data_IF_970753607812
#
_entry.id   IF_970753607812
#
_cell.length_a   1.000
_cell.length_b   1.000
_cell.length_c   1.000
_cell.angle_alpha   90.00
_cell.angle_beta   90.00
_cell.angle_gamma   90.00
#
_symmetry.space_group_name_H-M   'P 1'
#
loop_
_entity.id
_entity.type
_entity.pdbx_description
1 polymer ?
#
# COMPACT_ATOMS: atom_id res chain seq x y z
N UNK A 1 22.92 0.75 -36.08
CA UNK A 1 22.30 1.70 -35.36
C UNK A 1 22.52 1.31 -33.69
N UNK A 2 22.69 2.66 -33.00
CA UNK A 2 22.58 2.15 -31.95
C UNK A 2 21.07 1.63 -30.78
N UNK A 3 21.07 0.92 -30.30
CA UNK A 3 20.33 0.29 -29.53
C UNK A 3 19.90 1.30 -28.40
N UNK A 4 19.11 2.14 -28.32
CA UNK A 4 18.73 2.86 -27.02
C UNK A 4 18.69 2.11 -25.93
N UNK A 5 19.04 1.88 -25.43
CA UNK A 5 19.43 1.55 -23.83
C UNK A 5 17.23 1.76 -23.39
N UNK A 6 16.64 1.12 -23.60
CA UNK A 6 15.21 0.92 -22.41
C UNK A 6 15.95 1.21 -21.06
N UNK A 7 15.16 2.40 -20.99
CA UNK A 7 15.50 2.74 -19.44
C UNK A 7 14.59 1.42 -18.66
N UNK A 8 15.06 0.88 -17.66
CA UNK A 8 14.52 -0.21 -17.03
C UNK A 8 14.04 0.67 -16.02
N UNK A 9 14.34 1.93 -14.90
CA UNK A 9 14.25 2.29 -13.65
C UNK A 9 12.75 2.98 -13.50
N UNK A 10 12.09 2.42 -12.69
CA UNK A 10 10.73 2.46 -12.47
C UNK A 10 10.50 3.62 -11.80
N UNK A 11 11.33 4.57 -11.25
CA UNK A 11 11.83 5.14 -10.06
C UNK A 11 12.96 6.30 -10.80
N UNK A 12 12.60 8.15 -10.59
CA UNK A 12 13.34 8.66 -11.18
C UNK A 12 14.53 8.60 -9.96
N UNK A 13 15.49 10.07 -9.92
CA UNK A 13 16.80 9.95 -9.62
C UNK A 13 16.54 10.17 -7.93
N UNK A 14 15.40 11.04 -8.08
CA UNK A 14 14.80 11.39 -6.53
C UNK A 14 13.78 9.82 -5.88
N UNK A 15 13.78 9.20 -6.20
CA UNK A 15 13.31 7.78 -6.55
C UNK A 15 11.43 8.12 -6.40
N UNK A 16 11.21 8.90 -7.14
CA UNK A 16 9.82 9.30 -7.70
C UNK A 16 9.30 8.13 -8.33
N UNK A 17 8.03 7.78 -8.38
CA UNK A 17 7.35 6.64 -9.64
C UNK A 17 7.45 7.07 -10.45
N UNK A 18 8.44 6.58 -11.47
CA UNK A 18 7.51 7.02 -13.28
C UNK A 18 6.01 6.18 -13.87
N UNK A 19 5.42 7.25 -14.27
CA UNK A 19 3.86 6.10 -14.79
C UNK A 19 4.62 5.15 -15.96
N UNK A 20 5.05 3.93 -15.44
CA UNK A 20 5.06 2.74 -16.65
C UNK A 20 4.58 1.74 -15.34
N UNK A 21 3.87 0.97 -16.57
CA UNK A 21 3.53 -0.36 -15.78
C UNK A 21 4.01 -1.63 -16.66
N UNK A 22 4.78 -2.27 -15.71
CA UNK A 22 5.45 -3.55 -17.43
C UNK A 22 4.50 -4.51 -18.11
N UNK A 23 3.25 -4.30 -16.93
CA UNK A 23 2.30 -5.58 -17.77
C UNK A 23 1.49 -4.94 -18.67
N UNK A 24 1.06 -3.66 -18.74
CA UNK A 24 0.13 -2.98 -19.32
C UNK A 24 0.48 -2.26 -20.71
N UNK A 25 -0.04 -1.54 -21.41
CA UNK A 25 0.52 -1.10 -22.77
C UNK A 25 0.04 0.66 -22.73
N UNK A 26 0.62 1.22 -22.90
CA UNK A 26 0.44 2.98 -23.16
C UNK A 26 -0.30 2.85 -24.40
N UNK A 27 -1.46 3.44 -24.59
CA UNK A 27 -2.72 3.90 -25.13
C UNK A 27 -3.12 2.59 -25.52
N UNK A 28 -3.21 1.51 -25.16
CA UNK A 28 -4.18 0.55 -24.66
C UNK A 28 -4.84 0.28 -23.71
N UNK A 29 -4.21 0.24 -22.37
CA UNK A 29 -4.53 -0.51 -21.13
C UNK A 29 -4.49 0.40 -20.14
N UNK A 30 -3.66 2.18 -20.63
CA UNK A 30 -3.88 3.18 -20.20
C UNK A 30 -3.32 4.43 -21.02
N UNK A 31 -3.56 5.50 -20.46
CA UNK A 31 -2.91 6.74 -21.06
C UNK A 31 -2.28 7.30 -20.58
N UNK A 32 -1.45 8.03 -21.35
CA UNK A 32 0.07 9.03 -20.81
C UNK A 32 -0.94 10.19 -19.74
N UNK A 33 -0.20 10.56 -18.71
CA UNK A 33 -0.64 11.69 -18.12
C UNK A 33 0.33 12.96 -19.09
N UNK A 34 -0.49 13.85 -19.41
CA UNK A 34 -0.15 15.08 -19.81
C UNK A 34 0.73 16.03 -18.74
N UNK A 35 1.31 17.01 -19.19
CA UNK A 35 1.80 18.14 -18.21
C UNK A 35 0.95 18.99 -17.17
N UNK A 36 -0.15 19.03 -18.35
CA UNK A 36 -0.89 19.85 -17.64
C UNK A 36 -2.33 19.45 -16.67
N UNK A 37 -2.56 17.98 -16.75
CA UNK A 37 -3.28 17.44 -15.68
C UNK A 37 -2.02 17.25 -14.72
N UNK A 38 -1.01 16.80 -14.75
CA UNK A 38 -0.33 16.84 -13.59
C UNK A 38 -0.33 17.88 -12.55
N UNK A 39 -0.31 19.27 -13.13
CA UNK A 39 -0.06 20.40 -12.80
C UNK A 39 -1.20 21.19 -11.73
N UNK A 40 -2.30 21.06 -12.43
CA UNK A 40 -3.45 21.09 -12.38
C UNK A 40 -3.65 19.83 -11.33
N UNK A 41 -3.52 19.04 -11.06
CA UNK A 41 -3.42 17.53 -10.17
C UNK A 41 -2.51 18.68 -8.32
N UNK A 42 -1.24 18.46 -8.99
CA UNK A 42 -0.32 19.29 -8.35
C UNK A 42 -0.74 20.21 -7.81
N UNK A 43 -1.31 21.41 -8.54
CA UNK A 43 -2.43 22.71 -7.51
C UNK A 43 -3.40 22.60 -6.47
N UNK A 44 -3.92 21.62 -7.20
CA UNK A 44 -5.38 20.97 -6.34
C UNK A 44 -4.46 19.85 -5.17
N UNK A 45 -3.80 19.36 -4.75
CA UNK A 45 -2.81 18.34 -4.04
C UNK A 45 -2.04 19.83 -3.07
N UNK A 46 -1.34 20.92 -3.71
CA UNK A 46 -1.08 21.89 -2.80
C UNK A 46 -2.31 23.30 -2.00
N UNK A 47 -2.99 22.79 -2.72
CA UNK A 47 -4.16 24.06 -2.16
C UNK A 47 -5.02 22.84 -0.97
N UNK A 48 -4.81 21.44 -1.64
CA UNK A 48 -6.07 21.50 0.21
C UNK A 48 -5.11 20.23 0.85
N UNK A 49 -3.63 20.32 0.82
CA UNK A 49 -2.52 20.21 1.37
C UNK A 49 -2.39 21.52 2.19
N UNK A 50 -2.28 22.68 2.23
CA UNK A 50 -1.80 23.96 2.93
C UNK A 50 -3.00 24.54 3.41
N UNK A 51 -4.11 24.00 3.10
CA UNK A 51 -5.46 24.60 3.94
C UNK A 51 -5.26 24.61 4.93
N UNK A 52 -4.81 25.52 6.17
CA UNK A 52 -4.81 25.42 7.93
C UNK A 52 -6.25 25.72 7.88
N UNK A 53 -6.85 24.78 8.78
CA UNK A 53 -7.48 25.65 10.03
C UNK A 53 -6.91 25.69 10.93
N UNK A 54 -6.65 26.95 11.92
CA UNK A 54 -5.80 28.03 12.46
C UNK A 54 -4.73 26.87 13.20
N UNK A 55 -3.51 27.20 12.88
CA UNK A 55 -2.22 26.34 13.64
C UNK A 55 -2.49 26.46 15.41
N UNK A 56 -2.88 25.87 16.32
CA UNK A 56 -2.81 25.97 17.52
C UNK A 56 -1.35 25.90 17.75
N UNK A 57 -0.98 27.18 18.92
CA UNK A 57 0.43 27.44 19.22
C UNK A 57 1.16 26.01 19.55
N UNK A 58 2.83 26.02 19.13
CA UNK A 58 2.90 24.54 19.53
C UNK A 58 3.73 24.41 20.79
N UNK A 59 3.11 22.79 21.23
CA UNK A 59 3.71 21.97 21.64
C UNK A 59 4.90 21.55 21.27
N UNK A 60 5.98 22.26 22.43
CA UNK A 60 7.05 21.57 21.86
C UNK A 60 7.31 20.47 22.65
N UNK A 61 7.89 19.00 21.74
CA UNK A 61 7.80 17.63 22.03
C UNK A 61 9.38 17.71 22.68
N UNK A 62 9.29 17.82 24.27
CA UNK A 62 10.60 17.50 25.19
C UNK A 62 11.13 16.23 24.18
N UNK A 63 12.55 16.77 23.11
CA UNK A 63 13.02 15.30 23.06
C UNK A 63 13.83 14.90 24.29
N UNK A 64 13.30 13.36 24.79
CA UNK A 64 14.15 12.20 25.63
C UNK A 64 15.25 12.13 24.49
N UNK A 65 16.48 12.72 24.92
CA UNK A 65 17.71 12.17 24.14
C UNK A 65 17.74 11.76 23.11
N UNK A 66 18.62 11.60 21.89
CA UNK A 66 18.82 10.62 21.12
C UNK A 66 19.53 11.28 19.99
N UNK A 67 19.53 10.63 18.53
CA UNK A 67 20.35 11.31 17.24
C UNK A 67 19.22 12.43 16.77
N UNK A 68 19.27 13.42 16.62
CA UNK A 68 18.23 14.71 16.15
C UNK A 68 17.09 13.67 14.96
N UNK A 69 16.15 13.82 15.14
CA UNK A 69 14.88 13.82 14.25
C UNK A 69 15.10 14.61 12.45
N UNK A 70 15.35 13.76 11.59
CA UNK A 70 14.75 14.58 10.07
C UNK A 70 13.90 15.72 10.62
N UNK A 71 13.09 16.38 10.17
CA UNK A 71 11.86 16.43 10.33
C UNK A 71 10.52 17.02 11.41
N UNK A 72 11.55 17.83 12.51
CA UNK A 72 11.20 17.74 13.98
C UNK A 72 9.78 18.52 13.77
N UNK A 73 9.75 19.67 13.04
CA UNK A 73 8.71 20.37 13.45
C UNK A 73 7.49 20.02 12.23
N UNK A 74 6.41 20.84 12.49
CA UNK A 74 5.33 20.57 11.01
C UNK A 74 5.43 21.50 9.97
N UNK A 75 6.21 22.81 10.20
CA UNK A 75 6.51 23.53 9.24
C UNK A 75 7.67 22.61 8.13
N UNK A 76 8.97 22.53 8.91
CA UNK A 76 9.57 21.68 8.29
C UNK A 76 9.10 20.39 7.37
N UNK A 77 8.03 19.89 7.95
CA UNK A 77 7.41 18.58 7.44
C UNK A 77 6.38 18.92 6.46
N UNK A 78 6.16 20.45 6.11
CA UNK A 78 5.13 21.19 5.38
C UNK A 78 6.19 21.55 4.22
N UNK A 79 7.02 22.00 4.41
CA UNK A 79 7.85 22.93 3.06
C UNK A 79 8.48 21.44 2.21
N UNK A 80 9.00 20.08 2.73
CA UNK A 80 9.24 19.39 2.34
C UNK A 80 8.49 18.78 1.36
N UNK A 81 7.38 18.65 2.28
CA UNK A 81 5.87 18.07 1.45
C UNK A 81 5.84 18.93 0.32
N UNK A 82 5.48 20.23 0.20
CA UNK A 82 5.71 21.30 -0.87
C UNK A 82 6.34 21.02 -1.85
N UNK A 83 8.32 21.23 -1.35
CA UNK A 83 8.91 20.79 -2.22
C UNK A 83 8.90 19.49 -2.99
N UNK A 84 8.43 18.26 -2.48
CA UNK A 84 7.98 17.41 -3.49
C UNK A 84 6.55 17.17 -4.36
N UNK A 85 5.61 17.86 -4.27
CA UNK A 85 4.96 18.39 -5.28
C UNK A 85 5.04 18.92 -6.22
N UNK A 86 6.01 20.21 -5.93
CA UNK A 86 6.66 21.65 -6.59
C UNK A 86 7.38 20.29 -7.64
N UNK A 87 8.65 19.51 -6.90
CA UNK A 87 9.30 18.70 -8.36
C UNK A 87 8.49 17.98 -9.24
N UNK A 88 7.52 17.14 -8.80
CA UNK A 88 6.55 16.51 -9.64
C UNK A 88 6.04 17.38 -10.98
N UNK A 89 5.01 18.15 -10.66
CA UNK A 89 5.22 19.38 -11.53
C UNK A 89 5.79 20.15 -12.60
N UNK A 90 7.24 20.39 -11.73
CA UNK A 90 8.53 20.44 -12.70
C UNK A 90 8.97 19.54 -13.54
N UNK A 91 9.24 18.37 -13.23
CA UNK A 91 9.43 17.29 -14.19
C UNK A 91 8.43 16.54 -15.23
N UNK A 92 6.78 17.20 -14.58
CA UNK A 92 5.89 17.33 -15.58
C UNK A 92 6.05 17.93 -16.60
N UNK A 93 6.66 19.35 -16.38
CA UNK A 93 6.71 20.31 -17.42
C UNK A 93 8.12 20.14 -18.12
N UNK A 94 8.94 18.93 -18.12
CA UNK A 94 10.01 18.56 -18.59
C UNK A 94 9.50 17.48 -19.48
N UNK A 95 8.45 16.91 -19.15
CA UNK A 95 8.25 15.85 -19.91
C UNK A 95 8.30 14.35 -19.48
N UNK A 96 8.92 14.93 -17.78
CA UNK A 96 8.97 13.20 -17.29
C UNK A 96 7.66 13.14 -16.51
N UNK A 97 6.58 12.15 -16.54
CA UNK A 97 5.60 11.91 -16.26
C UNK A 97 5.69 10.75 -14.38
N UNK A 98 5.73 11.60 -13.58
CA UNK A 98 6.11 11.26 -12.28
C UNK A 98 4.30 10.66 -11.49
N UNK A 99 4.55 10.06 -11.04
CA UNK A 99 2.96 9.47 -10.01
C UNK A 99 3.60 9.97 -7.95
N UNK A 100 2.91 10.25 -7.23
CA UNK A 100 3.13 10.57 -6.55
C UNK A 100 2.75 9.20 -5.27
N UNK A 101 3.73 8.71 -4.54
CA UNK A 101 3.31 7.77 -3.69
C UNK A 101 3.97 8.32 -2.44
N UNK A 102 4.02 7.36 -1.33
CA UNK A 102 4.25 7.72 -0.24
C UNK A 102 5.81 6.58 -0.21
N UNK A 103 6.17 6.42 -0.46
CA UNK A 103 7.87 5.59 -0.44
C UNK A 103 8.79 6.67 -1.86
N UNK A 104 7.69 7.47 -2.75
CA UNK A 104 8.41 8.47 -3.19
C UNK A 104 9.11 9.97 -3.12
N UNK A 105 7.83 10.17 -1.66
CA UNK A 105 7.97 11.40 -0.50
C UNK A 105 8.71 10.62 0.46
N UNK A 106 8.80 9.64 0.73
CA UNK A 106 9.81 9.26 2.10
C UNK A 106 11.24 8.84 1.23
N UNK A 107 11.89 8.63 0.21
CA UNK A 107 12.57 8.87 -0.89
C UNK A 107 13.60 10.23 -1.02
N UNK A 108 12.46 10.96 -1.67
CA UNK A 108 12.75 12.75 -1.82
C UNK A 108 12.62 13.37 0.05
N UNK A 109 12.19 13.05 0.82
CA UNK A 109 12.88 13.25 2.32
C UNK A 109 13.80 12.76 2.74
N UNK A 110 14.15 11.62 2.01
CA UNK A 110 15.71 11.33 2.88
C UNK A 110 14.80 10.10 4.11
N UNK A 111 13.99 9.81 4.42
CA UNK A 111 13.48 9.30 5.30
C UNK A 111 13.02 7.40 5.19
N UNK A 112 12.50 6.57 5.64
CA UNK A 112 11.78 5.20 5.75
C UNK A 112 10.31 5.39 5.52
N UNK A 113 9.62 4.78 5.14
CA UNK A 113 8.43 4.26 5.17
C UNK A 113 7.86 4.00 6.96
N UNK A 114 8.74 3.35 7.39
CA UNK A 114 8.30 2.44 9.01
C UNK A 114 8.86 4.39 9.75
N UNK A 115 9.62 5.20 9.50
CA UNK A 115 9.97 6.29 10.00
C UNK A 115 8.69 7.42 9.83
N UNK A 116 8.37 7.37 8.57
CA UNK A 116 7.07 8.18 8.33
C UNK A 116 5.47 7.76 9.27
N UNK A 117 5.18 6.42 9.45
CA UNK A 117 4.46 5.84 10.21
C UNK A 117 4.65 5.98 11.48
N UNK A 118 5.77 5.36 12.39
CA UNK A 118 6.07 6.26 13.25
C UNK A 118 5.60 7.41 13.89
N UNK A 119 6.02 8.43 13.16
CA UNK A 119 6.02 9.75 13.61
C UNK A 119 4.45 9.78 13.70
N UNK A 120 3.42 9.50 12.32
CA UNK A 120 2.14 9.40 12.21
C UNK A 120 0.96 9.21 13.47
N UNK A 121 1.83 7.91 14.26
CA UNK A 121 1.76 7.49 15.25
C UNK A 121 1.90 7.81 16.07
N UNK A 122 3.35 8.36 16.79
CA UNK A 122 3.84 8.75 18.00
C UNK A 122 3.80 10.36 18.30
N UNK A 123 3.57 11.26 17.15
CA UNK A 123 3.32 12.30 17.04
C UNK A 123 2.05 13.04 17.15
N UNK A 124 1.12 12.72 18.17
CA UNK A 124 -0.23 12.96 17.69
C UNK A 124 -0.55 14.52 17.68
N UNK A 125 -1.81 14.79 17.63
CA UNK A 125 -2.03 16.46 16.74
C UNK A 125 -1.77 17.17 15.68
N UNK A 126 -1.07 18.31 15.56
CA UNK A 126 -1.29 18.71 14.00
C UNK A 126 0.19 18.32 13.26
N UNK A 127 1.29 17.31 13.91
CA UNK A 127 2.17 16.59 13.04
C UNK A 127 1.66 15.14 12.03
N UNK A 128 0.82 14.85 13.34
CA UNK A 128 -0.10 13.27 12.76
C UNK A 128 -1.42 13.71 11.94
N UNK A 129 -1.79 14.78 11.78
CA UNK A 129 -2.78 15.16 11.19
C UNK A 129 -2.20 15.80 9.22
N UNK A 130 -1.42 16.80 9.53
CA UNK A 130 -0.04 17.03 8.37
C UNK A 130 -0.09 15.64 7.67
N UNK A 131 0.72 14.59 8.27
CA UNK A 131 0.72 13.12 7.70
C UNK A 131 -0.04 12.39 6.95
N UNK A 132 -1.43 12.44 7.71
CA UNK A 132 -2.58 11.45 7.20
C UNK A 132 -2.99 12.73 5.98
N UNK A 133 -3.47 14.23 5.89
CA UNK A 133 -3.09 15.08 5.20
C UNK A 133 -1.99 14.75 3.72
N UNK A 134 -0.95 14.57 4.05
CA UNK A 134 0.21 14.21 2.41
C UNK A 134 -0.43 12.71 2.25
N UNK A 135 -1.24 11.79 2.61
CA UNK A 135 -1.26 10.38 2.40
C UNK A 135 -2.90 10.49 1.80
N UNK A 136 -3.67 11.55 1.75
CA UNK A 136 -4.68 11.58 1.32
C UNK A 136 -4.77 12.35 0.22
N UNK A 137 -4.12 13.15 0.15
CA UNK A 137 -3.55 14.11 -0.95
C UNK A 137 -2.93 13.17 -2.27
N UNK A 138 -2.06 12.41 -1.92
CA UNK A 138 -1.59 11.32 -2.76
C UNK A 138 -2.60 10.43 -3.33
N UNK A 139 -3.30 9.99 -2.76
CA UNK A 139 -4.51 9.32 -2.84
C UNK A 139 -5.62 10.12 -3.79
N UNK A 140 -5.83 11.03 -3.48
CA UNK A 140 -6.80 11.62 -4.54
C UNK A 140 -6.27 11.86 -5.74
N UNK A 141 -4.77 12.28 -5.61
CA UNK A 141 -4.18 12.38 -7.05
C UNK A 141 -4.17 11.49 -7.78
N UNK A 142 -3.61 9.94 -7.11
CA UNK A 142 -3.73 8.84 -7.90
C UNK A 142 -5.36 8.22 -8.77
N UNK A 143 -6.60 8.71 -7.90
CA UNK A 143 -7.89 8.38 -7.58
C UNK A 143 -8.21 8.93 -8.96
N UNK A 144 -7.87 10.70 -9.16
CA UNK A 144 -8.24 11.06 -10.41
C UNK A 144 -7.46 10.50 -11.21
N UNK A 145 -5.88 10.10 -11.49
CA UNK A 145 -5.68 9.77 -12.54
C UNK A 145 -5.87 8.16 -13.35
N UNK A 146 -6.73 7.36 -12.08
CA UNK A 146 -6.97 6.54 -12.52
C UNK A 146 -8.09 6.24 -13.34
N UNK A 147 -9.22 7.30 -12.64
CA UNK A 147 -10.86 7.71 -13.44
C UNK A 147 -10.48 8.27 -14.55
N UNK A 148 -9.69 9.16 -14.60
CA UNK A 148 -8.96 9.46 -16.32
C UNK A 148 -8.39 8.77 -17.04
N UNK A 149 -8.57 7.08 -16.97
CA UNK A 149 -7.66 5.78 -17.69
C UNK A 149 -5.91 6.22 -17.40
N UNK A 150 -5.79 6.80 -16.60
CA UNK A 150 -4.25 7.12 -16.86
C UNK A 150 -3.19 6.07 -15.48
N UNK A 151 -3.70 5.61 -15.04
CA UNK A 151 -3.53 4.36 -14.29
C UNK A 151 -4.56 3.19 -14.52
N UNK A 152 -3.95 2.53 -14.89
CA UNK A 152 -4.65 0.72 -14.87
C UNK A 152 -5.51 0.57 -13.45
N UNK A 153 -7.04 0.32 -13.50
CA UNK A 153 -7.87 -0.33 -12.76
C UNK A 153 -7.47 -1.23 -11.80
N UNK A 154 -7.10 -2.12 -12.07
CA UNK A 154 -6.67 -3.18 -11.40
C UNK A 154 -5.15 -2.69 -10.42
N UNK A 155 -3.82 -1.83 -11.30
CA UNK A 155 -2.94 -1.24 -10.29
C UNK A 155 -3.32 -0.36 -9.36
N UNK A 156 -4.44 0.58 -9.73
CA UNK A 156 -4.97 1.43 -8.69
C UNK A 156 -5.65 0.72 -7.50
N UNK A 157 -6.97 -0.45 -8.12
CA UNK A 157 -7.59 -0.91 -6.97
C UNK A 157 -6.59 -1.70 -5.67
N UNK A 158 -5.29 -2.18 -6.54
CA UNK A 158 -4.49 -3.21 -5.84
C UNK A 158 -3.40 -2.29 -4.76
N UNK A 159 -3.30 -1.11 -4.95
CA UNK A 159 -2.30 0.39 -4.39
C UNK A 159 -3.22 0.66 -3.40
N UNK A 160 -4.49 1.27 -3.67
CA UNK A 160 -5.17 1.80 -2.63
C UNK A 160 -6.08 0.70 -1.68
N UNK A 161 -5.92 -0.27 -1.76
CA UNK A 161 -6.17 -1.41 -0.83
C UNK A 161 -4.91 -1.82 0.18
N UNK A 162 -3.60 -1.63 -0.31
CA UNK A 162 -2.32 -2.08 0.49
C UNK A 162 -1.67 -0.70 0.43
N UNK A 163 -2.55 0.35 0.49
CA UNK A 163 -1.15 1.51 0.75
C UNK A 163 -1.95 2.61 1.45
N UNK A 164 -3.00 2.46 1.15
CA UNK A 164 -4.49 3.52 1.36
C UNK A 164 -5.59 3.41 2.27
N UNK A 165 -5.41 2.25 2.92
CA UNK A 165 -6.49 1.37 4.06
C UNK A 165 -7.67 1.36 3.19
N UNK A 166 -7.85 1.14 1.92
CA UNK A 166 -9.01 0.55 0.93
C UNK A 166 -9.69 -0.34 1.44
N UNK A 167 -10.90 -0.98 1.60
CA UNK A 167 -11.37 -1.90 1.35
C UNK A 167 -12.24 -2.20 0.37
N UNK A 168 -12.11 -3.77 -0.31
CA UNK A 168 -13.26 -3.91 -0.96
C UNK A 168 -14.40 -4.36 -0.35
N UNK A 169 -15.69 -3.95 -0.40
CA UNK A 169 -16.64 -4.49 0.36
C UNK A 169 -16.63 -6.04 0.07
N UNK A 170 -16.49 -6.88 0.74
CA UNK A 170 -16.93 -7.94 1.01
C UNK A 170 -18.44 -8.09 0.23
N UNK A 171 -18.55 -9.03 -0.95
CA UNK A 171 -20.08 -9.41 -1.01
C UNK A 171 -20.16 -10.36 0.04
N UNK A 172 -21.21 -10.10 0.54
CA UNK A 172 -21.85 -11.01 1.57
C UNK A 172 -22.16 -12.89 1.28
N UNK A 173 -20.75 -13.42 1.31
CA UNK A 173 -21.01 -15.08 0.67
C UNK A 173 -21.52 -15.35 1.71
N UNK A 174 -23.34 -15.46 1.37
CA UNK A 174 -24.13 -16.14 1.45
C UNK A 174 -23.66 -17.49 1.80
N UNK A 175 -23.01 -18.27 2.61
CA UNK A 175 -23.06 -19.78 2.08
C UNK A 175 -24.04 -20.37 2.40
N UNK A 176 -24.77 -20.77 1.30
CA UNK A 176 -25.72 -21.42 1.08
C UNK A 176 -25.40 -23.00 1.64
N UNK A 177 -25.24 -23.42 2.53
CA UNK A 177 -25.05 -24.45 3.46
C UNK A 177 -26.27 -25.58 2.95
N UNK A 178 -26.15 -25.47 1.87
CA UNK A 178 -27.75 -26.23 0.76
C UNK A 178 -27.92 -27.48 1.66
N UNK A 179 -28.59 -27.48 2.49
CA UNK A 179 -29.16 -29.61 3.40
C UNK A 179 -27.62 -30.30 3.45
N UNK A 180 -26.44 -29.74 3.73
CA UNK A 180 -25.23 -30.42 3.86
C UNK A 180 -24.85 -30.61 5.41
N UNK A 181 -25.99 -29.61 6.04
CA UNK A 181 -26.00 -29.67 7.53
C UNK A 181 -27.03 -30.92 7.83
N UNK A 182 -27.34 -31.98 7.05
CA UNK A 182 -28.35 -32.77 6.85
C UNK A 182 -27.45 -33.49 8.08
N UNK A 183 -27.51 -34.01 9.53
CA UNK A 183 -27.17 -34.79 11.05
C UNK A 183 -25.91 -35.82 10.08
N UNK A 184 -24.47 -35.09 10.74
CA UNK A 184 -23.71 -35.92 10.83
C UNK A 184 -23.95 -36.90 11.74
N UNK A 185 -23.94 -38.45 11.24
CA UNK A 185 -23.92 -39.47 11.76
C UNK A 185 -23.62 -39.70 13.57
N UNK A 186 -24.23 -39.73 14.56
CA UNK A 186 -23.78 -39.63 15.69
C UNK A 186 -22.53 -40.94 15.75
N UNK A 187 -21.69 -40.62 16.72
CA UNK A 187 -20.41 -41.42 16.96
C UNK A 187 -21.24 -43.07 17.08
N UNK A 188 -22.56 -43.46 17.70
CA UNK A 188 -23.32 -44.81 17.94
C UNK A 188 -23.69 -45.01 16.51
N UNK A 189 -23.85 -44.50 15.71
CA UNK A 189 -24.37 -45.00 14.17
C UNK A 189 -22.88 -45.24 13.20
N UNK A 190 -21.75 -44.23 13.72
CA UNK A 190 -20.48 -44.73 13.16
C UNK A 190 -20.18 -46.08 13.61
N UNK A 191 -20.10 -46.24 14.95
CA UNK A 191 -19.73 -47.56 15.21
C UNK A 191 -20.60 -48.87 15.04
N UNK A 192 -21.88 -48.87 14.41
CA UNK A 192 -22.53 -50.05 13.78
C UNK A 192 -22.28 -50.24 12.33
N UNK A 193 -21.50 -49.17 11.60
CA UNK A 193 -21.07 -48.94 10.44
C UNK A 193 -19.75 -49.89 9.96
N UNK A 194 -19.09 -49.39 11.61
CA UNK A 194 -17.75 -49.92 11.01
C UNK A 194 -17.55 -51.95 11.45
N UNK A 195 -17.37 -52.59 10.49
CA UNK A 195 -17.61 -54.01 10.65
C UNK A 195 -16.53 -54.43 11.91
N UNK A 196 -16.88 -54.93 12.79
CA UNK A 196 -16.24 -55.40 14.34
C UNK A 196 -15.39 -56.90 13.27
N UNK A 197 -14.09 -56.35 13.02
CA UNK A 197 -12.91 -57.55 12.70
C UNK A 197 -12.93 -57.92 13.70
N UNK A 198 -13.87 -59.17 14.21
CA UNK A 198 -13.98 -60.23 15.16
C UNK A 198 -12.94 -61.04 14.44
N UNK A 199 -11.60 -61.32 15.19
CA UNK A 199 -10.41 -62.25 14.94
C UNK A 199 -9.34 -61.39 13.58
N UNK A 200 -8.47 -61.05 14.31
CA UNK A 200 -6.73 -61.51 13.49
C UNK A 200 -5.89 -60.81 14.74
N UNK A 201 -4.87 -62.10 14.94
CA UNK A 201 -3.93 -62.05 15.86
C UNK A 201 -3.03 -60.47 15.72
N UNK A 202 -2.61 -60.05 17.03
CA UNK A 202 -1.85 -58.75 16.79
C UNK A 202 -0.51 -59.03 16.06
N UNK A 203 -0.70 -58.51 15.40
CA UNK A 203 1.12 -58.73 14.60
C UNK A 203 2.50 -58.35 15.74
N UNK A 204 2.47 -57.23 16.34
CA UNK A 204 3.73 -57.57 17.35
C UNK A 204 4.21 -58.45 17.79
N UNK A 205 3.32 -59.98 17.73
CA UNK A 205 3.56 -61.33 18.15
C UNK A 205 4.27 -62.38 17.35
N UNK A 206 5.36 -61.87 16.76
CA UNK A 206 6.47 -61.96 16.73
C UNK A 206 7.83 -62.59 17.07
N UNK A 207 7.47 -63.56 18.14
CA UNK A 207 9.46 -64.27 18.33
C UNK A 207 10.04 -64.53 17.28
N UNK A 208 10.91 -63.43 17.51
CA UNK A 208 12.11 -63.60 17.12
C UNK A 208 13.06 -62.87 18.29
N UNK A 209 13.78 -63.98 18.83
CA UNK A 209 15.03 -64.54 19.66
C UNK A 209 16.39 -63.94 18.61
N UNK A 210 16.63 -62.72 18.92
CA UNK A 210 18.08 -62.72 18.58
C UNK A 210 18.94 -63.22 19.31
N UNK A 211 19.72 -64.22 18.75
CA UNK A 211 21.21 -64.97 18.92
C UNK A 211 21.79 -64.46 18.41
N UNK A 212 22.80 -63.97 19.25
CA UNK A 212 24.50 -63.35 18.86
C UNK A 212 24.85 -63.79 17.24
#
# INVERSE_FOLDING_TARGET
>A
MATEKKETAQRDAQGVRKQSYKRFKEGRDYEPTDAETTAALCDAFLTGFLQTEETPEGGEVQNKGGRPRKLETVEEFTEVAEKYILYIKDRAAEGVRLVPDVEGFCSFAGISRETLNNWETARPGAYSDTIKRLKTSIAAFKKQLAFAGKIPPIVFATDMNNNHGYTQAAQKIDLNVGKQAAELPTAAEIAQRLPVEMSGKDPADTDTDINI
#
